data_IF_941013468027
#
_entry.id   IF_941013468027
#
_cell.length_a   1.000
_cell.length_b   1.000
_cell.length_c   1.000
_cell.angle_alpha   90.00
_cell.angle_beta   90.00
_cell.angle_gamma   90.00
#
_symmetry.space_group_name_H-M   'P 1'
#
loop_
_entity.id
_entity.type
_entity.pdbx_description
1 polymer ?
#
# COMPACT_ATOMS: atom_id res chain seq x y z
N UNK A 1 5.19 -12.16 -1.43
CA UNK A 1 5.45 -11.69 -2.59
C UNK A 1 4.91 -10.57 -2.53
N UNK A 2 5.97 -9.55 -2.89
CA UNK A 2 5.35 -7.96 -2.61
C UNK A 2 6.18 -7.38 -4.00
N UNK A 3 5.40 -5.80 -3.99
CA UNK A 3 6.11 -4.98 -4.66
C UNK A 3 6.59 -3.87 -4.20
N UNK A 4 8.10 -3.90 -3.93
CA UNK A 4 8.86 -3.00 -2.91
C UNK A 4 9.00 -3.13 -1.29
N UNK A 5 8.21 -4.70 -0.82
CA UNK A 5 8.02 -5.41 0.21
C UNK A 5 9.02 -4.92 1.13
N UNK A 6 10.24 -5.15 0.67
CA UNK A 6 11.43 -5.51 1.31
C UNK A 6 11.73 -3.96 1.91
N UNK A 7 11.36 -3.08 1.51
CA UNK A 7 11.56 -1.23 1.93
C UNK A 7 10.53 -0.67 2.39
N UNK A 8 9.09 -1.30 2.23
CA UNK A 8 7.97 -0.07 2.82
C UNK A 8 6.87 -1.39 3.84
N UNK A 9 6.76 -2.62 3.13
CA UNK A 9 6.07 -3.41 4.17
C UNK A 9 6.47 -3.56 4.92
N UNK A 10 7.25 -4.35 4.73
CA UNK A 10 8.09 -5.45 5.98
C UNK A 10 8.50 -4.37 6.86
N UNK A 11 8.74 -3.09 7.00
CA UNK A 11 9.69 -2.35 7.85
C UNK A 11 8.55 -1.69 8.53
N UNK A 12 7.21 -1.43 7.93
CA UNK A 12 6.35 -0.50 8.29
C UNK A 12 5.61 -1.47 9.03
N UNK A 13 5.67 -2.25 8.62
CA UNK A 13 4.49 -3.69 9.44
C UNK A 13 5.00 -4.20 10.89
N UNK A 14 6.36 -4.32 10.48
CA UNK A 14 7.30 -4.63 12.09
C UNK A 14 7.49 -3.38 12.83
N UNK A 15 7.69 -2.19 12.74
CA UNK A 15 7.62 -1.05 13.10
C UNK A 15 6.38 -1.14 13.78
N UNK A 16 5.52 -0.84 13.08
CA UNK A 16 4.04 -0.65 13.88
C UNK A 16 3.79 -1.81 14.99
N UNK A 17 4.21 -2.88 14.84
CA UNK A 17 3.89 -4.34 16.14
C UNK A 17 4.94 -4.21 16.85
N UNK A 18 6.43 -3.45 16.94
CA UNK A 18 7.07 -3.20 18.29
C UNK A 18 6.14 -1.68 18.63
N UNK A 19 5.84 -1.14 17.86
CA UNK A 19 5.20 0.30 18.77
C UNK A 19 4.07 -0.25 19.84
N UNK A 20 3.21 -1.11 19.51
CA UNK A 20 1.86 -1.64 20.32
C UNK A 20 2.82 -1.94 21.69
N UNK A 21 3.98 -2.76 21.64
CA UNK A 21 4.50 -3.41 23.04
C UNK A 21 4.15 -5.23 22.17
N UNK A 22 3.68 -5.70 21.40
CA UNK A 22 3.10 -7.19 21.23
C UNK A 22 4.07 -7.32 20.97
N UNK A 23 5.00 -8.09 21.79
CA UNK A 23 6.48 -8.82 21.61
C UNK A 23 5.65 -10.44 20.90
N UNK A 24 4.65 -10.64 21.26
CA UNK A 24 4.51 -11.96 20.90
C UNK A 24 4.24 -12.21 19.38
N UNK A 25 3.65 -11.08 18.88
CA UNK A 25 2.91 -10.89 17.70
C UNK A 25 4.46 -10.23 16.59
N UNK A 26 5.24 -9.66 17.17
CA UNK A 26 6.60 -9.33 16.50
C UNK A 26 7.50 -10.70 16.46
N UNK A 27 7.66 -11.47 17.06
CA UNK A 27 8.43 -13.13 16.82
C UNK A 27 7.56 -13.93 16.30
N UNK A 28 6.22 -13.60 16.38
CA UNK A 28 5.32 -14.67 15.17
C UNK A 28 5.77 -14.35 13.94
N UNK A 29 5.68 -12.58 13.26
CA UNK A 29 6.00 -11.81 12.40
C UNK A 29 7.42 -12.56 11.52
N UNK A 30 8.28 -12.32 12.62
CA UNK A 30 9.69 -12.71 12.28
C UNK A 30 9.71 -14.53 11.89
N UNK A 31 9.01 -15.32 12.68
CA UNK A 31 9.16 -16.46 12.33
C UNK A 31 8.81 -16.86 11.04
N UNK A 32 7.35 -16.04 10.39
CA UNK A 32 6.81 -16.18 9.09
C UNK A 32 7.41 -15.90 8.52
N UNK A 33 8.26 -14.27 8.39
CA UNK A 33 9.01 -14.14 7.07
C UNK A 33 9.77 -15.11 6.98
N UNK A 34 11.05 -15.72 7.65
CA UNK A 34 11.67 -16.72 7.82
C UNK A 34 11.16 -18.13 7.16
N UNK A 35 9.88 -18.21 7.11
CA UNK A 35 9.25 -19.51 6.94
C UNK A 35 8.90 -19.69 5.50
N UNK A 36 9.38 -18.23 4.71
CA UNK A 36 8.44 -17.99 3.28
C UNK A 36 9.47 -17.80 2.73
N UNK A 37 9.70 -18.26 1.12
CA UNK A 37 10.36 -17.26 -0.12
C UNK A 37 9.74 -16.29 -0.17
N UNK A 38 10.26 -15.18 0.42
CA UNK A 38 9.85 -13.54 -0.11
C UNK A 38 10.10 -13.42 -1.63
N UNK A 39 9.34 -12.75 -2.21
CA UNK A 39 9.60 -12.30 -3.70
C UNK A 39 9.21 -11.05 -3.82
N UNK A 40 10.42 -9.84 -3.36
CA UNK A 40 9.88 -8.88 -4.14
C UNK A 40 9.99 -8.39 -5.76
N UNK A 41 9.26 -8.08 -6.43
CA UNK A 41 8.82 -7.99 -7.52
C UNK A 41 9.55 -6.92 -8.39
N UNK A 42 9.66 -5.82 -7.33
CA UNK A 42 10.35 -4.46 -7.91
C UNK A 42 11.81 -4.54 -8.51
N UNK A 43 12.18 -5.90 -8.10
CA UNK A 43 13.88 -5.42 -8.39
C UNK A 43 14.25 -6.24 -10.42
N UNK A 44 13.12 -7.25 -9.89
CA UNK A 44 12.86 -7.99 -11.85
C UNK A 44 12.48 -6.80 -12.37
N UNK A 45 11.48 -5.99 -11.79
CA UNK A 45 10.46 -4.76 -13.13
C UNK A 45 11.86 -3.58 -13.13
N UNK A 46 12.78 -3.57 -12.12
CA UNK A 46 13.85 -3.08 -12.60
C UNK A 46 14.67 -3.23 -13.91
N UNK A 47 14.88 -4.42 -13.69
CA UNK A 47 16.03 -5.51 -14.20
C UNK A 47 15.74 -5.22 -15.70
N UNK A 48 13.94 -5.69 -16.05
CA UNK A 48 13.43 -5.82 -17.29
C UNK A 48 13.48 -4.57 -17.89
N UNK A 49 12.82 -3.36 -17.06
CA UNK A 49 11.75 -2.24 -17.71
C UNK A 49 13.00 -1.06 -17.37
N UNK A 50 14.26 -1.09 -16.44
CA UNK A 50 14.59 0.23 -16.50
C UNK A 50 14.90 0.46 -15.02
N UNK A 51 15.65 1.60 -14.84
CA UNK A 51 16.08 1.82 -13.38
C UNK A 51 15.02 2.91 -12.90
N UNK A 52 13.87 2.22 -12.30
CA UNK A 52 12.86 2.97 -11.66
C UNK A 52 11.43 2.66 -12.34
N UNK A 53 11.11 1.49 -12.59
CA UNK A 53 9.44 1.33 -12.89
C UNK A 53 8.60 1.21 -11.80
N UNK A 54 7.78 1.53 -11.84
CA UNK A 54 6.86 1.86 -10.94
C UNK A 54 5.57 0.43 -10.55
N UNK A 55 4.80 -0.16 -9.66
CA UNK A 55 3.95 -1.01 -10.42
C UNK A 55 2.92 -1.25 -11.19
N UNK A 56 2.42 0.41 -11.36
CA UNK A 56 1.73 0.96 -12.43
C UNK A 56 2.05 0.59 -13.95
N UNK A 57 3.41 1.06 -13.86
CA UNK A 57 4.41 0.49 -15.20
C UNK A 57 4.88 -0.49 -15.43
N UNK A 58 4.74 -0.98 -14.69
CA UNK A 58 4.97 -2.66 -14.75
C UNK A 58 3.64 -3.35 -15.43
N UNK A 59 2.72 -3.20 -14.46
CA UNK A 59 1.70 -3.83 -15.04
C UNK A 59 0.99 -3.38 -16.40
N UNK A 60 1.80 -1.92 -16.94
CA UNK A 60 1.27 -1.40 -18.78
C UNK A 60 2.10 -2.19 -19.02
N UNK A 61 3.70 -2.58 -18.36
CA UNK A 61 4.36 -3.32 -19.64
C UNK A 61 3.89 -4.75 -20.18
N UNK A 62 3.13 -5.35 -18.60
CA UNK A 62 2.49 -6.68 -18.88
C UNK A 62 1.38 -6.82 -19.58
N UNK A 63 0.51 -5.92 -20.47
CA UNK A 63 -0.71 -5.46 -20.57
C UNK A 63 -2.13 -5.96 -19.28
N UNK A 64 -1.61 -4.54 -18.10
CA UNK A 64 -2.81 -5.53 -17.26
C UNK A 64 -2.95 -3.94 -16.57
N UNK A 65 -4.36 -4.02 -16.85
CA UNK A 65 -5.35 -2.49 -16.56
C UNK A 65 -5.35 -2.10 -14.57
N UNK A 66 -4.52 -1.56 -14.40
CA UNK A 66 -4.37 -0.91 -13.10
C UNK A 66 -5.33 -0.20 -12.69
N UNK A 67 -6.38 -0.22 -11.80
CA UNK A 67 -7.63 0.19 -11.12
C UNK A 67 -6.93 1.54 -10.66
N UNK A 68 -7.50 2.70 -10.87
CA UNK A 68 -7.13 3.76 -9.89
C UNK A 68 -8.50 4.01 -8.99
N UNK A 69 -7.52 4.30 -7.39
CA UNK A 69 -8.96 4.49 -6.68
C UNK A 69 -8.67 6.58 -6.61
N UNK A 70 -9.98 6.95 -7.08
CA UNK A 70 -10.17 8.85 -7.77
C UNK A 70 -10.96 9.03 -6.14
N UNK A 71 -10.14 10.44 -5.73
CA UNK A 71 -10.70 10.75 -4.37
C UNK A 71 -12.13 11.13 -4.50
N UNK A 72 -12.45 11.30 -5.92
CA UNK A 72 -13.73 11.91 -6.19
C UNK A 72 -14.93 11.02 -6.16
N UNK A 73 -14.41 9.94 -5.92
CA UNK A 73 -15.60 8.59 -5.67
C UNK A 73 -15.99 8.23 -4.16
N UNK A 74 -15.23 9.23 -3.18
CA UNK A 74 -16.00 9.28 -2.25
C UNK A 74 -16.16 9.96 -1.31
N UNK A 75 -16.94 10.07 -0.39
CA UNK A 75 -17.45 11.69 0.02
C UNK A 75 -16.42 11.76 1.59
N UNK A 76 -15.12 12.26 1.67
CA UNK A 76 -14.66 11.97 2.65
C UNK A 76 -14.84 13.28 3.70
N UNK A 77 -15.84 13.24 4.28
CA UNK A 77 -15.87 14.22 5.49
C UNK A 77 -15.44 13.85 6.58
N UNK A 78 -14.07 13.79 6.74
CA UNK A 78 -13.26 13.24 8.13
C UNK A 78 -12.01 14.11 8.41
N UNK A 79 -12.23 14.41 9.52
CA UNK A 79 -11.45 15.57 10.22
C UNK A 79 -9.97 15.62 9.70
N UNK A 80 -9.04 16.37 8.79
CA UNK A 80 -7.93 16.22 8.50
C UNK A 80 -7.82 16.50 7.52
N UNK A 81 -8.96 15.95 6.51
CA UNK A 81 -8.74 15.14 5.13
C UNK A 81 -8.64 16.10 4.32
N UNK A 82 -8.98 17.62 4.55
CA UNK A 82 -8.91 18.77 3.62
C UNK A 82 -7.51 18.97 3.80
N UNK A 83 -6.64 18.46 4.39
CA UNK A 83 -4.90 18.77 4.24
C UNK A 83 -4.16 18.37 3.52
N UNK A 84 -4.75 16.85 3.29
CA UNK A 84 -4.18 15.45 2.81
C UNK A 84 -4.63 15.85 1.09
N UNK A 85 -5.91 16.18 0.90
CA UNK A 85 -6.20 16.47 -0.44
C UNK A 85 -5.75 17.96 -1.33
N UNK A 86 -5.64 19.17 -0.18
CA UNK A 86 -4.77 20.45 -0.64
C UNK A 86 -3.69 19.68 -1.19
N UNK A 87 -3.03 18.76 -0.23
CA UNK A 87 -1.52 18.26 -0.78
C UNK A 87 -1.34 17.30 -1.81
N UNK A 88 -2.65 16.27 -2.04
CA UNK A 88 -2.89 15.71 -3.14
C UNK A 88 -2.26 16.00 -4.86
N UNK A 89 -1.42 15.77 -5.36
CA UNK A 89 -0.81 16.22 -6.59
C UNK A 89 -1.65 15.30 -7.57
N UNK A 90 -2.42 14.37 -7.33
CA UNK A 90 -3.39 13.80 -8.42
C UNK A 90 -4.51 14.06 -8.09
N UNK A 91 -5.70 13.25 -8.77
CA UNK A 91 -6.86 13.40 -8.82
C UNK A 91 -7.54 11.75 -8.13
N UNK A 92 -6.58 11.02 -8.03
CA UNK A 92 -6.06 9.59 -7.68
C UNK A 92 -5.15 9.59 -6.41
N UNK A 93 -5.27 8.24 -5.96
CA UNK A 93 -4.82 8.13 -4.41
C UNK A 93 -3.37 7.72 -4.95
N UNK A 94 -2.55 8.36 -4.34
CA UNK A 94 -0.89 7.36 -4.31
C UNK A 94 -0.63 6.95 -2.99
N UNK A 95 0.21 6.28 -3.18
CA UNK A 95 1.22 5.84 -1.89
C UNK A 95 1.69 6.99 -0.45
N UNK A 96 1.76 8.11 -1.66
CA UNK A 96 2.37 9.06 -0.51
C UNK A 96 0.95 9.76 -0.18
N UNK A 97 0.28 9.25 -0.54
CA UNK A 97 -1.07 9.90 0.17
C UNK A 97 -1.88 9.33 1.05
N UNK A 98 -1.37 7.58 1.02
CA UNK A 98 -1.88 6.54 1.99
C UNK A 98 -1.50 7.30 3.25
N UNK A 99 -0.31 7.29 3.17
CA UNK A 99 0.33 7.13 4.67
C UNK A 99 -0.03 8.65 5.68
N UNK A 100 -0.54 9.63 5.02
CA UNK A 100 -0.97 10.85 5.55
C UNK A 100 -2.33 10.14 5.80
N UNK A 101 -3.02 9.87 4.79
CA UNK A 101 -4.84 9.72 5.35
C UNK A 101 -4.88 8.69 5.90
N UNK A 102 -3.51 7.50 6.11
CA UNK A 102 -3.77 6.74 7.35
C UNK A 102 -3.92 7.02 8.53
N UNK A 103 -2.71 8.16 8.80
CA UNK A 103 -2.33 8.58 10.43
C UNK A 103 -3.83 9.52 10.72
N UNK A 104 -4.49 10.16 9.50
CA UNK A 104 -5.98 10.41 9.55
C UNK A 104 -7.10 10.25 10.06
N UNK A 105 -6.97 8.32 9.76
CA UNK A 105 -7.72 7.57 9.58
C UNK A 105 -7.41 7.08 11.60
N UNK A 106 -6.21 6.65 11.59
CA UNK A 106 -6.01 6.51 13.09
C UNK A 106 -6.33 7.51 14.08
N UNK A 107 -6.35 9.00 13.84
CA UNK A 107 -6.88 9.69 14.75
C UNK A 107 -8.67 9.86 14.89
N UNK A 108 -9.11 9.62 13.53
CA UNK A 108 -10.63 9.35 13.62
C UNK A 108 -11.19 8.18 14.31
N UNK A 109 -10.36 7.38 14.74
CA UNK A 109 -10.87 6.14 15.52
C UNK A 109 -10.25 6.53 16.93
N UNK A 110 -8.91 6.92 17.03
CA UNK A 110 -8.63 7.45 18.28
C UNK A 110 -10.04 8.22 19.07
N UNK A 111 -10.77 9.57 18.32
CA UNK A 111 -11.83 10.12 18.80
C UNK A 111 -12.48 9.48 18.56
N UNK A 112 -13.32 8.48 18.12
CA UNK A 112 -14.62 7.17 18.11
C UNK A 112 -15.30 8.21 16.83
N UNK A 113 -14.93 8.67 15.99
CA UNK A 113 -15.82 9.22 14.98
C UNK A 113 -15.51 8.51 13.86
N UNK A 114 -16.47 9.06 12.73
CA UNK A 114 -17.14 7.60 11.59
C UNK A 114 -15.59 7.84 10.54
N UNK A 115 -15.17 7.05 10.03
CA UNK A 115 -14.01 7.23 9.50
C UNK A 115 -14.27 6.02 8.31
N UNK A 116 -15.38 5.27 8.41
CA UNK A 116 -15.94 4.22 7.02
C UNK A 116 -15.76 4.59 5.62
N UNK A 117 -15.74 6.32 5.15
CA UNK A 117 -15.56 6.28 3.84
C UNK A 117 -13.94 6.35 3.53
N UNK A 118 -13.22 6.93 4.87
CA UNK A 118 -12.01 6.95 4.68
C UNK A 118 -11.47 5.45 4.73
N UNK A 119 -11.90 4.35 5.68
CA UNK A 119 -11.90 2.91 5.39
C UNK A 119 -11.54 2.31 4.12
N UNK A 120 -12.34 2.80 3.42
CA UNK A 120 -12.87 2.29 1.81
C UNK A 120 -12.13 2.95 0.55
N UNK A 121 -11.72 4.11 0.66
CA UNK A 121 -10.69 4.51 0.39
C UNK A 121 -9.38 3.83 0.35
N UNK A 122 -8.65 3.47 1.52
CA UNK A 122 -7.60 3.02 2.01
C UNK A 122 -7.71 1.35 1.52
N UNK A 123 -8.68 1.20 1.75
CA UNK A 123 -8.98 -0.30 1.30
C UNK A 123 -8.88 -0.45 -0.30
N UNK A 124 -9.84 -0.13 -0.87
CA UNK A 124 -10.02 -0.01 -2.13
C UNK A 124 -8.75 0.26 -3.16
N UNK A 125 -7.78 1.42 -2.75
CA UNK A 125 -6.29 1.30 -2.38
C UNK A 125 -5.26 0.50 -2.64
N UNK A 126 -5.37 -0.16 -1.47
CA UNK A 126 -4.76 -1.24 -1.11
C UNK A 126 -4.99 -2.67 -1.56
N UNK A 127 -6.03 -3.07 -1.97
CA UNK A 127 -6.81 -4.09 -3.29
C UNK A 127 -6.52 -3.53 -4.66
N UNK A 128 -7.00 -2.42 -5.29
CA UNK A 128 -5.91 -2.21 -6.47
C UNK A 128 -4.57 -2.41 -6.53
N UNK A 129 -3.39 -2.39 -5.40
CA UNK A 129 -2.31 -2.28 -5.30
C UNK A 129 -1.58 -3.93 -5.08
N UNK A 130 -2.47 -4.98 -4.90
CA UNK A 130 -2.57 -6.39 -4.87
C UNK A 130 -2.81 -6.71 -6.07
N UNK A 131 -4.01 -6.44 -6.42
CA UNK A 131 -4.68 -7.26 -7.58
C UNK A 131 -4.34 -8.10 -8.67
N UNK A 132 -3.10 -7.63 -9.09
CA UNK A 132 -1.92 -7.92 -9.75
C UNK A 132 -0.71 -8.60 -9.93
N UNK A 133 -0.40 -8.70 -8.52
CA UNK A 133 0.65 -9.31 -8.19
C UNK A 133 0.68 -10.59 -8.20
N UNK A 134 -0.66 -11.72 -7.45
CA UNK A 134 -0.30 -12.94 -8.26
C UNK A 134 0.03 -13.19 -9.91
N UNK A 135 -0.64 -12.39 -10.61
CA UNK A 135 -0.47 -12.43 -12.21
C UNK A 135 1.14 -12.11 -12.33
N UNK A 136 1.47 -11.22 -12.04
CA UNK A 136 3.08 -10.53 -11.77
C UNK A 136 4.08 -11.14 -11.58
N UNK A 137 3.80 -12.27 -10.60
CA UNK A 137 4.61 -13.26 -10.04
C UNK A 137 4.49 -15.05 -11.38
N UNK A 138 3.42 -14.59 -11.35
CA UNK A 138 3.37 -16.06 -12.42
C UNK A 138 4.26 -15.91 -13.44
N UNK A 139 4.37 -14.67 -14.43
CA UNK A 139 5.04 -13.89 -15.39
C UNK A 139 6.39 -13.64 -14.88
N UNK A 140 6.98 -14.05 -13.75
CA UNK A 140 8.45 -14.07 -13.47
C UNK A 140 9.38 -14.63 -14.30
N UNK A 141 10.33 -14.71 -14.19
CA UNK A 141 10.69 -13.43 -14.38
C UNK A 141 10.03 -12.53 -15.90
N UNK A 142 9.91 -11.55 -16.02
CA UNK A 142 9.61 -10.64 -17.32
C UNK A 142 11.42 -10.25 -17.77
#
# INVERSE_FOLDING_TARGET
>A
MTFNGDRFDLPVTAGRLERTGAADATTALDALLESVDHLDLKHSAWSAYGNYTSLEELCAHQDLAVGRTHWADYALDVAGMDTVLDRARESYVTSADVAAAGEVYLAALDAGADASTLEAVLTDYTLADVDHLFTLADRHPF
#
